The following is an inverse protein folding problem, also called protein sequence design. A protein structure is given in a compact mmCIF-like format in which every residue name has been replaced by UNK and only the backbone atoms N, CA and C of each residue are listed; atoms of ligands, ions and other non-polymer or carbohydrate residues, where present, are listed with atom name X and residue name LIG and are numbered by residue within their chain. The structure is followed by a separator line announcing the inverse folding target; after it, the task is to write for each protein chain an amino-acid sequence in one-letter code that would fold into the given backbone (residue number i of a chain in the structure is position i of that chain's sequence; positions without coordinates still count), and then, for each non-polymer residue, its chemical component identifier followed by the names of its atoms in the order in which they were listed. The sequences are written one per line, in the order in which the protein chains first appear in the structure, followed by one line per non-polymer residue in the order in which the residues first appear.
data_IF_429546693030
#
_entry.id   IF_429546693030
#
_cell.length_a   1.000
_cell.length_b   1.000
_cell.length_c   1.000
_cell.angle_alpha   90.00
_cell.angle_beta   90.00
_cell.angle_gamma   90.00
#
_symmetry.space_group_name_H-M   'P 1'
#
loop_
_entity.id
_entity.type
_entity.pdbx_description
1 polymer ?
#
# COMPACT_ATOMS: atom_id res chain seq x y z
N UNK A 1 -1.79 -22.68 9.15
CA UNK A 1 -1.30 -22.79 8.10
C UNK A 1 -2.56 -22.84 7.11
N UNK A 2 -2.90 -21.76 6.20
CA UNK A 2 -3.71 -22.37 5.09
C UNK A 2 -3.00 -22.82 4.05
N UNK A 3 -3.69 -24.21 3.63
CA UNK A 3 -2.84 -24.67 2.04
C UNK A 3 -2.75 -23.72 0.94
N UNK A 4 -1.61 -22.90 0.58
CA UNK A 4 -1.29 -22.61 -0.53
C UNK A 4 -1.53 -23.80 -1.48
N UNK A 5 -2.39 -23.26 -2.70
CA UNK A 5 -2.52 -24.13 -3.96
C UNK A 5 -1.49 -24.05 -4.73
N UNK A 6 -1.35 -25.39 -5.70
CA UNK A 6 -0.27 -25.38 -6.73
C UNK A 6 -1.04 -25.54 -7.92
N UNK A 7 -0.17 -24.42 -8.91
CA UNK A 7 -0.69 -24.77 -10.48
C UNK A 7 0.39 -25.25 -11.17
N UNK A 8 0.02 -25.83 -12.19
CA UNK A 8 0.81 -26.98 -12.85
C UNK A 8 0.62 -26.12 -14.40
N UNK A 9 1.99 -25.78 -14.80
CA UNK A 9 1.44 -25.50 -16.18
C UNK A 9 2.38 -26.04 -17.40
N UNK A 10 1.83 -26.11 -18.57
CA UNK A 10 2.51 -26.67 -19.48
C UNK A 10 3.75 -26.04 -20.30
N UNK A 11 4.61 -26.48 -20.32
CA UNK A 11 5.62 -25.61 -21.12
C UNK A 11 6.27 -26.42 -21.93
N UNK A 12 7.01 -25.72 -23.51
CA UNK A 12 7.75 -26.48 -24.41
C UNK A 12 8.93 -27.24 -23.79
N UNK A 13 9.47 -27.01 -22.42
CA UNK A 13 10.30 -27.78 -21.61
C UNK A 13 9.58 -28.81 -20.88
N UNK A 14 8.72 -29.01 -20.86
CA UNK A 14 7.79 -29.79 -19.61
C UNK A 14 7.08 -29.40 -18.64
N UNK A 15 6.50 -29.65 -17.65
CA UNK A 15 5.87 -29.29 -16.80
C UNK A 15 6.18 -28.42 -15.68
N UNK A 16 5.81 -27.66 -15.35
CA UNK A 16 6.43 -26.73 -13.77
C UNK A 16 5.19 -26.72 -13.02
N UNK A 17 5.18 -26.80 -11.69
CA UNK A 17 4.49 -26.47 -11.00
C UNK A 17 4.67 -25.13 -10.29
N UNK A 18 3.74 -24.09 -9.74
CA UNK A 18 4.11 -23.02 -9.02
C UNK A 18 3.16 -22.63 -7.67
N UNK A 19 3.58 -22.59 -6.78
CA UNK A 19 2.57 -21.63 -6.05
C UNK A 19 1.72 -20.85 -6.49
N UNK A 20 0.18 -20.38 -6.09
CA UNK A 20 -0.34 -19.31 -6.89
C UNK A 20 0.37 -18.28 -6.76
N UNK A 21 0.87 -17.72 -5.83
CA UNK A 21 1.67 -16.49 -5.38
C UNK A 21 3.30 -16.54 -6.42
N UNK A 22 3.48 -17.58 -6.31
CA UNK A 22 4.69 -17.18 -7.59
C UNK A 22 4.20 -17.11 -9.00
N UNK A 23 2.88 -17.75 -8.92
CA UNK A 23 2.57 -17.64 -10.62
C UNK A 23 2.04 -16.51 -10.79
N UNK A 24 1.18 -15.79 -9.97
CA UNK A 24 0.50 -14.81 -10.02
C UNK A 24 1.66 -13.17 -10.05
N UNK A 25 3.08 -13.49 -9.46
CA UNK A 25 3.94 -12.81 -9.59
C UNK A 25 4.77 -12.53 -10.83
N UNK A 26 4.54 -13.77 -11.49
CA UNK A 26 5.01 -13.95 -12.82
C UNK A 26 4.40 -12.94 -13.97
N UNK A 27 2.92 -12.94 -13.30
CA UNK A 27 1.76 -11.81 -14.49
C UNK A 27 1.96 -10.08 -13.47
N UNK A 28 3.17 -10.15 -12.91
CA UNK A 28 3.40 -8.57 -12.29
C UNK A 28 2.22 -8.49 -10.70
N UNK A 29 2.00 -9.37 -10.78
CA UNK A 29 1.32 -9.32 -9.24
C UNK A 29 1.53 -9.40 -8.18
N UNK A 30 1.72 -8.29 -7.45
CA UNK A 30 1.98 -8.55 -5.88
C UNK A 30 0.72 -8.62 -4.70
N UNK A 31 0.94 -9.02 -3.56
CA UNK A 31 -0.28 -8.95 -2.87
C UNK A 31 -0.09 -8.47 -1.60
N UNK A 32 -0.82 -7.34 -0.77
CA UNK A 32 -0.45 -7.06 0.86
C UNK A 32 -1.45 -7.47 1.39
N UNK A 33 -1.71 -8.74 1.86
CA UNK A 33 -3.28 -9.15 2.30
C UNK A 33 -3.03 -9.31 4.02
N UNK A 34 -2.59 -8.48 4.73
CA UNK A 34 -2.36 -8.93 6.09
C UNK A 34 -1.86 -7.39 6.96
N UNK A 35 -1.15 -7.24 8.05
CA UNK A 35 -0.72 -6.41 8.61
C UNK A 35 0.89 -5.87 7.73
N UNK A 36 1.01 -4.24 7.55
CA UNK A 36 2.44 -4.42 7.57
C UNK A 36 3.33 -3.60 8.34
N UNK A 37 3.95 -4.82 8.34
CA UNK A 37 5.53 -5.40 9.25
C UNK A 37 6.56 -5.57 8.91
N UNK A 38 8.01 -5.80 9.30
CA UNK A 38 9.45 -5.96 8.71
C UNK A 38 9.44 -6.52 7.51
N UNK A 39 8.15 -7.95 8.22
CA UNK A 39 8.57 -9.44 7.12
C UNK A 39 7.78 -9.20 5.73
N UNK A 40 6.51 -8.72 6.21
CA UNK A 40 5.56 -8.44 4.55
C UNK A 40 5.98 -7.63 4.13
N UNK A 41 7.06 -6.25 4.93
CA UNK A 41 7.20 -5.05 3.83
C UNK A 41 8.60 -5.61 3.18
N UNK A 42 9.71 -6.49 4.02
CA UNK A 42 10.58 -7.19 3.38
C UNK A 42 10.11 -7.84 2.15
N UNK A 43 9.77 -8.50 2.19
CA UNK A 43 9.07 -9.65 0.83
C UNK A 43 8.22 -8.64 -0.64
N UNK A 44 7.26 -7.61 -0.12
CA UNK A 44 6.81 -6.53 -1.38
C UNK A 44 8.17 -5.64 -1.58
N UNK A 45 8.72 -5.43 -0.74
CA UNK A 45 10.15 -4.87 -1.47
C UNK A 45 11.04 -5.73 -1.91
N UNK A 46 11.62 -6.53 -2.09
CA UNK A 46 11.81 -7.70 -2.86
C UNK A 46 10.99 -7.91 -3.69
N UNK A 47 10.04 -8.36 -3.91
CA UNK A 47 9.16 -7.77 -5.32
C UNK A 47 8.97 -7.13 -6.18
N UNK A 48 9.42 -5.73 -5.91
CA UNK A 48 9.06 -4.30 -6.56
C UNK A 48 10.93 -4.54 -7.55
N UNK A 49 11.51 -4.72 -6.17
CA UNK A 49 13.08 -4.69 -7.14
C UNK A 49 13.04 -5.95 -8.24
N UNK A 50 12.64 -7.34 -7.84
CA UNK A 50 12.28 -8.08 -8.86
C UNK A 50 11.80 -8.13 -10.00
N UNK A 51 10.94 -7.41 -10.12
CA UNK A 51 9.64 -6.94 -11.13
C UNK A 51 10.55 -6.32 -11.94
N UNK A 52 10.77 -4.95 -11.23
CA UNK A 52 11.41 -3.78 -12.32
C UNK A 52 12.81 -4.65 -12.73
N UNK A 53 13.67 -5.47 -12.27
CA UNK A 53 14.53 -5.96 -12.91
C UNK A 53 14.21 -6.76 -14.27
N UNK A 54 13.41 -7.53 -13.92
CA UNK A 54 12.86 -7.95 -15.44
C UNK A 54 12.55 -7.17 -16.53
N UNK A 55 11.31 -6.46 -16.27
CA UNK A 55 10.99 -5.33 -17.27
C UNK A 55 10.90 -4.20 -16.42
N UNK A 56 11.69 -2.93 -16.63
CA UNK A 56 11.40 -1.74 -15.98
C UNK A 56 10.61 -0.80 -16.86
N UNK A 57 9.64 -1.71 -18.11
CA UNK A 57 9.05 -0.59 -19.10
C UNK A 57 7.15 -0.96 -18.33
N UNK A 58 7.29 -2.33 -17.83
CA UNK A 58 5.43 -3.26 -17.33
C UNK A 58 5.29 -2.74 -15.96
N UNK A 59 4.01 -1.80 -16.11
CA UNK A 59 3.18 -1.75 -14.62
C UNK A 59 3.40 -3.02 -13.91
N UNK A 60 3.46 -2.78 -12.26
CA UNK A 60 3.22 -3.35 -11.16
C UNK A 60 1.90 -3.17 -11.12
N UNK A 61 1.28 -4.57 -10.43
CA UNK A 61 -0.41 -4.65 -9.87
C UNK A 61 -0.04 -5.05 -8.46
N UNK A 62 -0.39 -4.46 -7.49
CA UNK A 62 -0.45 -3.89 -6.21
C UNK A 62 -1.43 -4.39 -5.67
N UNK A 63 -1.45 -5.36 -5.10
CA UNK A 63 -3.22 -5.68 -4.68
C UNK A 63 -3.37 -5.46 -3.10
N UNK A 64 -4.11 -5.05 -2.39
CA UNK A 64 -4.02 -4.28 -1.23
C UNK A 64 -5.56 -4.23 -0.62
N UNK A 65 -5.50 -5.52 0.70
CA UNK A 65 -6.37 -6.30 1.60
C UNK A 65 -5.59 -5.42 3.06
N UNK A 66 -5.22 -4.27 3.85
CA UNK A 66 -4.50 -4.45 4.57
C UNK A 66 -5.21 -3.58 6.33
N UNK A 67 -5.19 -3.80 6.97
CA UNK A 67 -5.55 -3.19 8.52
C UNK A 67 -4.42 -1.95 8.32
N UNK A 68 -3.24 -2.05 7.48
CA UNK A 68 -1.99 -1.11 7.87
C UNK A 68 -1.09 -1.92 8.83
N UNK A 69 -0.53 -0.85 10.03
CA UNK A 69 0.53 -1.39 10.78
C UNK A 69 2.09 -0.48 10.73
N UNK A 70 2.82 -0.88 10.97
CA UNK A 70 3.84 -0.37 11.27
C UNK A 70 4.32 0.99 9.71
N UNK A 71 4.68 2.29 10.59
CA UNK A 71 4.92 3.13 9.66
C UNK A 71 6.48 2.95 9.16
N UNK A 72 6.93 2.61 9.49
CA UNK A 72 8.60 2.44 9.09
C UNK A 72 8.44 1.76 7.81
N UNK A 73 8.19 0.84 8.44
CA UNK A 73 8.31 -0.70 7.42
C UNK A 73 7.13 0.05 6.57
N UNK A 74 6.06 0.48 6.31
CA UNK A 74 5.00 1.24 5.28
C UNK A 74 6.00 2.53 4.42
N UNK A 75 6.87 2.79 5.37
CA UNK A 75 7.72 4.23 4.30
C UNK A 75 8.69 2.95 3.24
N UNK A 76 9.26 1.98 3.89
CA UNK A 76 9.97 1.21 2.94
C UNK A 76 9.20 0.94 1.26
N UNK A 77 8.23 0.24 1.84
CA UNK A 77 7.87 -0.12 0.66
C UNK A 77 7.13 1.15 -0.24
N UNK A 78 6.69 2.07 0.21
CA UNK A 78 6.81 3.55 -0.15
C UNK A 78 7.43 4.18 -1.29
N UNK A 79 9.08 3.84 -0.57
CA UNK A 79 10.11 4.97 -1.03
C UNK A 79 10.67 3.52 -2.11
N UNK A 80 10.08 2.51 -1.94
CA UNK A 80 10.92 1.74 -2.98
C UNK A 80 9.63 1.78 -4.19
N UNK A 81 8.20 1.72 -4.04
CA UNK A 81 7.75 2.37 -4.99
C UNK A 81 7.64 3.40 -5.76
N UNK A 82 8.42 4.56 -5.32
CA UNK A 82 8.48 5.80 -6.18
C UNK A 82 10.21 5.41 -6.46
N UNK A 83 11.05 4.67 -6.24
CA UNK A 83 12.16 4.37 -6.92
C UNK A 83 12.15 3.32 -7.90
N UNK A 84 11.64 2.36 -8.10
CA UNK A 84 11.23 1.74 -8.98
C UNK A 84 10.66 2.57 -10.72
N UNK A 85 11.39 1.97 -11.81
CA UNK A 85 10.64 2.46 -13.34
C UNK A 85 9.32 2.27 -13.43
N UNK A 86 9.22 1.32 -12.98
CA UNK A 86 7.77 1.11 -13.21
C UNK A 86 6.80 1.41 -12.36
N UNK A 87 5.32 1.83 -13.33
CA UNK A 87 4.50 2.59 -12.79
C UNK A 87 3.74 1.02 -12.09
N UNK A 88 3.52 1.55 -10.51
CA UNK A 88 2.84 0.90 -9.57
C UNK A 88 1.43 1.20 -9.56
N UNK A 89 0.92 0.45 -10.05
CA UNK A 89 -0.81 0.27 -9.84
C UNK A 89 -1.48 -0.10 -8.70
N UNK A 90 -2.01 0.43 -8.10
CA UNK A 90 -2.52 0.00 -6.57
C UNK A 90 -3.85 -0.31 -6.68
N UNK A 91 -4.59 -1.23 -6.06
CA UNK A 91 -5.68 -2.18 -6.41
C UNK A 91 -5.90 -2.32 -4.96
N UNK A 92 -7.10 -1.90 -4.48
CA UNK A 92 -7.66 -2.09 -2.90
C UNK A 92 -8.76 -3.13 -3.12
N UNK A 93 -9.01 -4.20 -2.55
CA UNK A 93 -9.90 -5.24 -2.36
C UNK A 93 -10.00 -5.64 -1.18
N UNK A 94 -11.42 -5.60 -0.66
CA UNK A 94 -12.13 -5.29 0.66
C UNK A 94 -11.49 -3.77 2.02
N UNK A 95 -10.34 -3.87 1.88
CA UNK A 95 -9.72 -3.38 3.19
C UNK A 95 -8.39 -2.62 2.45
N UNK A 96 -8.42 -1.29 2.74
CA UNK A 96 -7.38 -0.50 3.08
C UNK A 96 -7.22 0.98 3.84
N UNK A 97 -6.36 0.27 5.43
CA UNK A 97 -6.59 1.40 6.38
C UNK A 97 -5.30 1.65 7.09
N UNK A 98 -5.63 3.10 7.62
CA UNK A 98 -4.16 3.49 7.95
C UNK A 98 -3.10 3.00 6.73
N UNK A 99 -1.95 2.52 7.02
CA UNK A 99 -0.88 2.25 6.44
C UNK A 99 -1.27 2.09 5.01
N UNK A 100 -1.96 1.14 5.29
CA UNK A 100 -2.80 0.22 3.38
C UNK A 100 -3.16 1.42 2.76
N UNK A 101 -4.11 2.50 3.59
CA UNK A 101 -4.65 3.49 2.86
C UNK A 101 -3.51 4.44 2.10
N UNK A 102 -2.38 4.95 2.71
CA UNK A 102 -1.17 5.34 2.27
C UNK A 102 -0.30 4.64 1.44
N UNK A 103 -0.50 3.58 1.18
CA UNK A 103 0.19 2.72 0.30
C UNK A 103 -0.40 2.59 -1.03
N UNK A 104 -2.19 2.38 -1.16
CA UNK A 104 -2.74 2.68 -2.10
C UNK A 104 -2.95 4.31 -2.38
N UNK A 105 -2.82 4.78 -2.15
CA UNK A 105 -2.58 6.72 -2.64
C UNK A 105 -1.60 6.79 -3.11
N UNK A 106 -0.53 5.80 -2.76
CA UNK A 106 1.06 6.20 -3.33
C UNK A 106 1.17 5.32 -4.54
N UNK A 107 0.36 5.03 -5.28
CA UNK A 107 0.29 4.54 -6.58
C UNK A 107 -0.03 5.10 -8.16
N UNK A 108 0.90 4.70 -8.90
CA UNK A 108 0.90 5.81 -10.14
C UNK A 108 -0.44 6.61 -10.51
N UNK A 109 -0.23 7.48 -10.35
CA UNK A 109 -1.49 8.46 -10.56
C UNK A 109 -2.05 8.50 -12.25
N UNK A 110 -3.42 7.93 -12.42
CA UNK A 110 -4.13 7.47 -12.94
C UNK A 110 -4.44 6.00 -12.79
N UNK A 111 -3.60 5.03 -12.10
CA UNK A 111 -3.67 3.81 -12.09
C UNK A 111 -3.79 3.47 -9.85
N UNK A 112 -4.51 4.35 -9.41
CA UNK A 112 -4.82 4.09 -8.20
C UNK A 112 -6.34 3.57 -8.06
N UNK A 113 -7.06 2.33 -7.65
CA UNK A 113 -7.85 1.76 -8.15
C UNK A 113 -8.97 1.09 -6.50
N UNK A 114 -9.79 1.18 -6.76
CA UNK A 114 -10.80 0.93 -5.70
C UNK A 114 -11.95 -0.45 -6.40
N UNK A 115 -12.19 -1.70 -5.69
CA UNK A 115 -13.48 -2.48 -5.81
C UNK A 115 -14.64 -1.66 -5.44
N UNK A 116 -15.88 -1.92 -5.83
CA UNK A 116 -17.07 -1.29 -5.47
C UNK A 116 -17.55 -1.39 -3.95
N UNK A 117 -17.27 -2.35 -3.59
CA UNK A 117 -17.29 -2.43 -1.97
C UNK A 117 -16.06 -2.31 -0.84
N UNK A 118 -15.21 -1.77 -1.52
CA UNK A 118 -13.81 -1.49 -0.69
C UNK A 118 -14.11 -0.41 0.04
N UNK A 119 -13.51 -0.66 1.90
CA UNK A 119 -13.12 0.43 2.71
C UNK A 119 -11.76 1.26 2.84
N UNK A 120 -12.13 2.47 2.88
CA UNK A 120 -10.41 3.07 2.77
C UNK A 120 -10.43 3.96 4.08
N UNK A 121 -9.93 3.60 5.20
CA UNK A 121 -9.63 4.70 6.25
C UNK A 121 -8.27 4.85 6.36
N UNK A 122 -8.13 6.52 6.56
CA UNK A 122 -7.07 7.42 6.73
C UNK A 122 -7.78 7.87 8.51
N UNK A 123 -6.50 7.93 9.06
CA UNK A 123 -6.04 8.48 10.46
C UNK A 123 -4.75 8.95 11.02
N UNK A 124 -4.66 9.91 11.92
CA UNK A 124 -3.20 9.79 11.86
C UNK A 124 -2.47 8.80 12.79
N UNK A 125 -1.00 8.74 12.88
CA UNK A 125 -0.50 7.60 13.25
C UNK A 125 -0.35 7.67 14.65
N UNK A 126 -0.38 6.76 15.06
CA UNK A 126 -0.32 6.16 16.86
C UNK A 126 0.83 5.73 17.22
N UNK A 127 1.40 6.36 18.21
CA UNK A 127 2.50 6.36 19.00
C UNK A 127 2.52 6.40 20.38
N UNK A 128 3.77 5.68 21.05
CA UNK A 128 3.74 5.90 22.51
C UNK A 128 5.30 5.80 22.97
N UNK A 129 5.29 6.57 23.86
CA UNK A 129 7.15 6.06 24.84
C UNK A 129 6.85 6.31 26.08
N UNK A 130 8.16 6.12 27.01
CA UNK A 130 8.08 6.26 28.07
C UNK A 130 9.67 5.50 28.00
N UNK A 131 10.02 6.55 29.61
CA UNK A 131 11.81 6.92 29.89
C UNK A 131 12.00 7.83 30.70
N UNK A 132 13.44 8.08 30.46
CA UNK A 132 13.42 9.90 31.10
C UNK A 132 12.69 10.96 30.36
N UNK A 133 12.19 11.68 30.82
CA UNK A 133 11.47 13.30 30.19
C UNK A 133 11.99 13.36 28.63
N UNK A 134 13.98 13.50 29.12
CA UNK A 134 14.27 14.61 28.08
C UNK A 134 14.58 13.13 26.73
N UNK A 135 14.50 11.55 26.93
CA UNK A 135 14.48 10.92 25.87
C UNK A 135 12.64 10.72 25.30
N UNK A 136 11.94 10.82 26.34
CA UNK A 136 10.87 11.08 25.86
C UNK A 136 9.98 12.36 24.94
N UNK A 137 10.81 13.52 25.20
CA UNK A 137 10.72 14.80 24.52
C UNK A 137 11.28 14.35 23.15
N UNK A 138 12.76 13.74 22.84
CA UNK A 138 13.07 13.34 21.47
C UNK A 138 12.32 12.44 20.51
N UNK A 139 11.53 11.21 21.31
CA UNK A 139 10.30 10.55 20.86
C UNK A 139 9.48 11.13 20.30
N UNK A 140 8.44 12.30 21.36
CA UNK A 140 7.90 12.81 20.61
C UNK A 140 8.00 13.75 19.24
N UNK A 141 9.45 14.39 18.99
CA UNK A 141 9.64 15.27 18.11
C UNK A 141 9.80 14.34 17.22
N UNK A 142 10.28 12.69 17.23
CA UNK A 142 10.39 12.25 16.06
C UNK A 142 9.20 11.93 15.76
N UNK A 143 8.00 11.35 16.67
CA UNK A 143 6.72 11.41 16.09
C UNK A 143 6.22 12.42 15.49
N UNK A 144 6.33 13.48 15.35
CA UNK A 144 5.59 15.18 15.01
C UNK A 144 6.10 14.92 13.72
N UNK A 145 7.32 14.63 13.66
CA UNK A 145 8.39 14.91 11.95
C UNK A 145 7.68 13.77 11.41
N UNK A 146 7.37 12.24 11.63
CA UNK A 146 6.20 11.11 10.92
C UNK A 146 5.03 11.83 10.39
N UNK A 147 4.42 12.32 11.69
CA UNK A 147 3.04 12.72 11.17
C UNK A 147 3.06 13.41 10.20
N UNK A 148 3.85 14.55 10.21
CA UNK A 148 4.16 15.86 9.27
C UNK A 148 4.21 15.11 7.64
N UNK A 149 5.13 14.84 7.90
CA UNK A 149 6.04 13.52 6.50
C UNK A 149 4.34 12.90 5.81
N UNK A 150 3.68 12.06 6.72
CA UNK A 150 2.86 11.54 6.23
C UNK A 150 1.86 12.24 5.28
N UNK A 151 1.34 13.42 6.21
CA UNK A 151 0.56 14.30 6.02
C UNK A 151 0.75 14.84 4.64
N UNK A 152 2.08 15.53 4.70
CA UNK A 152 2.47 15.98 3.46
C UNK A 152 2.24 15.18 2.01
N UNK A 153 2.59 13.66 1.84
CA UNK A 153 3.09 12.65 1.21
C UNK A 153 1.65 12.69 0.57
N UNK A 154 0.36 12.73 1.55
CA UNK A 154 -0.94 12.34 1.27
C UNK A 154 -1.20 13.33 0.46
N UNK A 155 -1.16 14.82 1.00
CA UNK A 155 -1.49 15.92 0.19
C UNK A 155 -1.28 16.19 -1.14
N UNK A 156 -0.40 15.29 -1.11
CA UNK A 156 0.62 15.88 -2.64
C UNK A 156 -0.32 14.44 -3.79
N UNK A 157 -0.59 13.11 -2.97
CA UNK A 157 -1.22 12.17 -3.30
C UNK A 157 -2.86 12.66 -3.87
N UNK A 158 -3.26 13.02 -3.16
CA UNK A 158 -5.04 13.54 -3.15
C UNK A 158 -5.13 14.67 -3.86
N UNK A 159 -3.94 15.75 -4.13
CA UNK A 159 -4.16 17.12 -4.42
C UNK A 159 -5.17 17.88 -3.63
N UNK A 160 -5.36 17.25 -2.07
CA UNK A 160 -5.58 18.32 -1.10
C UNK A 160 -4.68 19.06 -0.68
N UNK A 161 -4.89 20.14 0.66
CA UNK A 161 -3.86 20.99 1.40
C UNK A 161 -3.55 19.97 2.31
N UNK A 162 -2.19 20.29 3.25
CA UNK A 162 -1.72 19.69 3.89
C UNK A 162 -2.80 19.70 5.44
N UNK A 163 -3.35 20.71 5.31
CA UNK A 163 -4.39 21.33 6.52
C UNK A 163 -5.86 20.53 6.01
N UNK A 164 -6.31 19.94 5.26
CA UNK A 164 -7.28 18.86 4.89
C UNK A 164 -6.98 18.04 5.38
N UNK A 165 -5.93 17.38 4.89
CA UNK A 165 -5.66 16.23 5.06
C UNK A 165 -5.26 15.77 7.10
N UNK A 166 -4.57 16.95 7.23
CA UNK A 166 -4.34 16.65 8.75
C UNK A 166 -6.53 17.02 9.96
N UNK A 167 -6.74 17.61 8.84
CA UNK A 167 -8.27 17.46 9.91
C UNK A 167 -9.06 16.19 9.50
N UNK A 168 -8.81 15.22 8.29
CA UNK A 168 -9.21 14.46 8.14
C UNK A 168 -9.04 13.53 8.62
N UNK A 169 -7.87 13.23 8.62
CA UNK A 169 -7.19 12.41 9.58
C UNK A 169 -7.19 12.37 11.16
N UNK A 170 -7.72 13.22 11.88
CA UNK A 170 -7.50 13.64 13.18
C UNK A 170 -8.31 12.46 14.06
N UNK A 171 -9.12 11.81 13.27
CA UNK A 171 -10.11 10.52 13.75
C UNK A 171 -9.72 9.44 13.05
N UNK A 172 -10.52 8.37 12.87
CA UNK A 172 -10.72 7.09 11.93
C UNK A 172 -11.50 7.85 11.49
N UNK A 173 -11.39 8.07 9.68
CA UNK A 173 -12.08 8.57 8.45
C UNK A 173 -12.29 7.52 8.02
N UNK A 174 -13.33 6.55 8.04
CA UNK A 174 -13.72 5.45 7.36
C UNK A 174 -14.18 6.33 5.85
N UNK A 175 -14.56 5.42 5.08
CA UNK A 175 -14.75 5.96 3.13
C UNK A 175 -15.14 4.95 2.94
N UNK A 176 -16.03 4.65 1.90
CA UNK A 176 -16.61 4.61 0.93
C UNK A 176 -15.79 3.98 -0.48
N UNK A 177 -15.73 3.50 -1.42
CA UNK A 177 -14.71 3.58 -2.60
C UNK A 177 -15.32 4.95 -3.42
N UNK A 178 -16.48 5.26 -3.77
CA UNK A 178 -16.67 6.40 -4.17
C UNK A 178 -16.55 7.45 -3.34
N UNK A 179 -16.66 7.82 -2.02
CA UNK A 179 -16.05 8.77 -1.14
C UNK A 179 -14.24 8.45 -1.34
N UNK A 180 -13.76 7.72 -0.97
CA UNK A 180 -12.13 7.64 -1.32
C UNK A 180 -11.82 8.41 -2.67
N UNK A 181 -12.64 8.14 -3.49
CA UNK A 181 -12.42 8.34 -5.06
C UNK A 181 -12.33 10.15 -5.15
N UNK A 182 -13.93 11.01 -4.35
CA UNK A 182 -13.78 11.95 -4.60
C UNK A 182 -13.07 12.85 -3.56
N UNK A 183 -12.26 12.06 -2.30
CA UNK A 183 -11.31 12.71 -1.67
C UNK A 183 -9.69 12.48 -2.10
N UNK A 184 -9.99 11.55 -3.45
CA UNK A 184 -8.42 11.65 -3.94
C UNK A 184 -7.70 10.45 -3.45
N UNK A 185 -7.84 9.77 -2.85
CA UNK A 185 -7.14 8.57 -2.13
C UNK A 185 -6.82 7.44 -3.58
N UNK A 186 -8.13 7.34 -4.55
CA UNK A 186 -8.14 6.58 -5.66
C UNK A 186 -8.44 7.04 -7.13
N UNK A 187 -8.08 6.65 -8.19
CA UNK A 187 -8.62 7.01 -9.41
C UNK A 187 -9.51 7.07 -9.79
N UNK A 188 -9.83 5.79 -9.70
CA UNK A 188 -10.61 4.79 -10.33
C UNK A 188 -11.25 3.66 -9.70
N UNK A 189 -12.91 3.42 -9.59
CA UNK A 189 -13.49 2.25 -9.11
C UNK A 189 -13.96 1.13 -10.83
N UNK A 190 -13.53 0.17 -10.05
CA UNK A 190 -13.41 -1.06 -11.22
C UNK A 190 -14.98 -1.81 -10.95
N UNK A 191 -16.11 -1.53 -11.52
CA UNK A 191 -17.07 -2.12 -11.28
C UNK A 191 -17.07 -3.76 -12.46
N UNK A 192 -17.53 -4.44 -11.83
CA UNK A 192 -17.79 -6.03 -12.37
C UNK A 192 -18.51 -5.39 -13.90
N UNK A 193 -17.79 -6.22 -15.12
CA UNK A 193 -18.20 -5.93 -16.64
C UNK A 193 -19.84 -6.95 -16.15
N UNK A 194 -20.70 -6.18 -16.57
CA UNK A 194 -22.22 -6.83 -16.73
C UNK A 194 -22.08 -7.68 -18.13
#
# INVERSE_FOLDING_TARGET
MSLVPYVVQQTSRGERSYDIFSRLLDDRIIFLSEEVNDTTASLVVAQLLYLEAQDPDKDIQFYINSPGGSVTDGMAIYDTMQYVKCDVSTICVGMAASMGAFLLSSGAKGKRIALPNAEIMIHQPSAGTQGKVTDMEIDVEHFLRIKKNLNEILASNTGKTAEEVKAASERDHWMTADEAKDFGLVDKIITAKK
#
